data_IF_503967526760
#
_entry.id   IF_503967526760
#
_cell.length_a   1.000
_cell.length_b   1.000
_cell.length_c   1.000
_cell.angle_alpha   90.00
_cell.angle_beta   90.00
_cell.angle_gamma   90.00
#
_symmetry.space_group_name_H-M   'P 1'
#
loop_
_entity.id
_entity.type
_entity.pdbx_description
1 polymer ?
#
# COMPACT_ATOMS: atom_id res chain seq x y z
N UNK A 1 -9.86 5.50 -21.81
CA UNK A 1 -10.45 5.23 -20.46
C UNK A 1 -11.33 3.77 -20.20
N UNK A 2 -10.83 2.79 -19.60
CA UNK A 2 -11.31 1.67 -19.45
C UNK A 2 -12.62 1.90 -18.46
N UNK A 3 -14.25 0.96 -18.70
CA UNK A 3 -14.70 1.47 -18.03
C UNK A 3 -15.00 0.32 -16.94
N UNK A 4 -15.86 0.99 -15.50
CA UNK A 4 -15.91 0.06 -14.51
C UNK A 4 -16.87 -0.59 -15.01
N UNK A 5 -17.40 -1.88 -13.77
CA UNK A 5 -18.18 -2.75 -13.98
C UNK A 5 -19.30 -1.86 -12.62
N UNK A 6 -18.97 -1.26 -12.27
CA UNK A 6 -19.70 -0.51 -11.02
C UNK A 6 -20.62 0.00 -11.57
N UNK A 7 -21.53 0.05 -11.29
CA UNK A 7 -23.24 0.37 -11.71
C UNK A 7 -23.64 1.93 -10.61
N UNK A 8 -22.82 1.47 -9.48
CA UNK A 8 -23.60 2.65 -8.26
C UNK A 8 -22.64 3.86 -8.45
N UNK A 9 -21.28 4.42 -9.43
CA UNK A 9 -20.54 5.09 -9.87
C UNK A 9 -21.12 5.94 -10.57
N UNK A 10 -21.59 6.80 -10.46
CA UNK A 10 -22.28 7.99 -11.68
C UNK A 10 -21.33 8.21 -12.49
N UNK A 11 -20.94 8.88 -14.03
CA UNK A 11 -19.86 8.95 -14.50
C UNK A 11 -19.54 11.02 -14.07
N UNK A 12 -20.61 11.21 -13.30
CA UNK A 12 -20.00 12.70 -13.59
C UNK A 12 -19.71 12.98 -11.76
N UNK A 13 -19.96 12.20 -11.17
CA UNK A 13 -19.30 12.11 -9.61
C UNK A 13 -17.77 12.17 -9.38
N UNK A 14 -17.53 13.49 -8.62
CA UNK A 14 -16.00 13.99 -8.63
C UNK A 14 -14.96 12.51 -8.33
N UNK A 15 -15.48 11.26 -7.47
CA UNK A 15 -14.62 10.39 -7.33
C UNK A 15 -14.63 9.00 -8.44
N UNK A 16 -15.40 9.42 -9.37
CA UNK A 16 -15.58 8.55 -10.76
C UNK A 16 -14.51 8.13 -11.37
N UNK A 17 -13.30 9.24 -11.69
CA UNK A 17 -11.84 8.30 -12.42
C UNK A 17 -11.17 8.19 -11.52
N UNK A 18 -11.07 8.37 -10.06
CA UNK A 18 -10.54 7.89 -9.04
C UNK A 18 -10.75 6.37 -9.02
N UNK A 19 -11.95 6.13 -8.94
CA UNK A 19 -12.61 4.64 -8.70
C UNK A 19 -11.98 3.87 -9.40
N UNK A 20 -12.24 4.27 -11.01
CA UNK A 20 -11.96 3.86 -11.99
C UNK A 20 -10.12 3.39 -12.42
N UNK A 21 -9.41 4.35 -12.14
CA UNK A 21 -7.81 4.36 -11.99
C UNK A 21 -7.42 3.34 -11.09
N UNK A 22 -8.17 3.36 -9.67
CA UNK A 22 -8.20 2.54 -8.83
C UNK A 22 -8.88 0.94 -8.92
N UNK A 23 -9.37 0.87 -9.30
CA UNK A 23 -10.10 -0.30 -9.97
C UNK A 23 -8.80 -1.01 -11.06
N UNK A 24 -8.65 -0.32 -12.37
CA UNK A 24 -7.96 -0.59 -13.30
C UNK A 24 -6.41 -1.12 -12.61
N UNK A 25 -5.73 -0.55 -11.88
CA UNK A 25 -4.60 -0.46 -11.33
C UNK A 25 -4.50 -1.71 -10.49
N UNK A 26 -5.86 -2.29 -9.59
CA UNK A 26 -5.74 -3.56 -8.97
C UNK A 26 -5.94 -3.17 -7.87
N UNK A 27 -6.12 -1.60 -6.95
CA UNK A 27 -5.80 -1.55 -5.95
C UNK A 27 -7.37 -1.22 -5.18
N UNK A 28 -8.62 -1.36 -5.77
CA UNK A 28 -9.40 -1.18 -5.27
C UNK A 28 -10.80 -2.60 -6.26
N UNK A 29 -11.43 -3.05 -5.26
CA UNK A 29 -12.26 -4.09 -5.91
C UNK A 29 -13.61 -3.79 -5.01
N UNK A 30 -14.67 -3.70 -5.66
CA UNK A 30 -16.04 -3.28 -5.28
C UNK A 30 -16.26 -4.19 -4.18
N UNK A 31 -17.35 -3.63 -3.67
CA UNK A 31 -18.19 -4.94 -2.48
C UNK A 31 -19.00 -5.65 -2.90
N UNK A 32 -19.33 -5.65 -4.15
CA UNK A 32 -19.61 -7.14 -5.37
C UNK A 32 -18.69 -6.50 -6.58
N UNK A 33 -19.02 -7.81 -7.53
CA UNK A 33 -19.00 -7.46 -9.28
C UNK A 33 -19.26 -5.85 -9.98
N UNK A 34 -20.94 -5.63 -9.08
CA UNK A 34 -20.92 -4.60 -10.07
C UNK A 34 -21.33 -3.52 -8.84
N UNK A 35 -20.67 -3.72 -7.69
CA UNK A 35 -21.49 -2.16 -7.01
C UNK A 35 -19.95 -1.80 -6.43
N UNK A 36 -19.49 -0.56 -6.31
CA UNK A 36 -18.53 -0.30 -5.64
C UNK A 36 -18.80 0.45 -4.17
N UNK A 37 -19.04 0.56 -3.81
CA UNK A 37 -20.04 1.26 -2.40
C UNK A 37 -19.40 2.13 -2.16
N UNK A 38 -19.19 3.91 -2.91
CA UNK A 38 -18.52 4.91 -3.05
C UNK A 38 -18.67 5.67 -2.03
N UNK A 39 -19.94 5.64 -1.13
CA UNK A 39 -20.35 6.36 0.29
C UNK A 39 -20.35 5.16 1.32
N UNK A 40 -19.66 4.08 1.15
CA UNK A 40 -19.63 3.00 2.29
C UNK A 40 -18.56 3.26 3.32
N UNK A 41 -18.56 2.65 4.16
CA UNK A 41 -17.67 2.47 5.47
C UNK A 41 -16.78 1.67 5.03
N UNK A 42 -15.25 1.64 5.23
CA UNK A 42 -14.66 0.63 4.76
C UNK A 42 -14.45 -0.14 6.74
N UNK A 43 -14.34 -2.07 6.20
CA UNK A 43 -14.16 -2.54 7.71
C UNK A 43 -12.32 -2.10 6.99
N UNK A 44 -12.13 -3.43 8.39
CA UNK A 44 -10.63 -3.27 8.67
C UNK A 44 -10.17 -4.41 7.75
N UNK A 45 -10.94 -5.31 7.75
CA UNK A 45 -9.95 -6.55 6.64
C UNK A 45 -10.19 -5.64 5.17
N UNK A 46 -11.31 -5.10 4.75
CA UNK A 46 -11.33 -4.34 3.42
C UNK A 46 -9.48 -3.60 3.47
N UNK A 47 -9.84 -2.55 4.47
CA UNK A 47 -8.50 -1.98 4.46
C UNK A 47 -7.13 -2.03 4.39
N UNK A 48 -7.04 -3.29 5.43
CA UNK A 48 -6.06 -4.46 4.97
C UNK A 48 -5.87 -4.89 3.26
N UNK A 49 -6.93 -5.28 2.99
CA UNK A 49 -6.54 -5.07 1.08
C UNK A 49 -6.20 -4.82 1.07
N UNK A 50 -6.94 -3.63 0.41
CA UNK A 50 -6.61 -2.58 -0.20
C UNK A 50 -5.14 -2.12 0.45
N UNK A 51 -5.11 -2.09 1.37
CA UNK A 51 -3.37 -1.17 1.61
C UNK A 51 -2.32 -2.62 1.21
N UNK A 52 -2.73 -3.93 1.30
CA UNK A 52 -1.56 -4.84 0.80
C UNK A 52 -1.69 -4.93 -0.60
N UNK A 53 -2.88 -4.70 -0.94
CA UNK A 53 -2.85 -4.40 -2.93
C UNK A 53 -2.12 -3.37 -3.28
N UNK A 54 -2.21 -2.22 -2.59
CA UNK A 54 -1.18 -0.93 -3.31
C UNK A 54 0.20 -1.62 -2.68
N UNK A 55 0.23 -2.28 -1.67
CA UNK A 55 1.73 -2.43 -1.72
C UNK A 55 2.29 -3.93 -2.95
N UNK A 56 1.63 -4.29 -3.73
CA UNK A 56 2.10 -5.59 -4.37
C UNK A 56 1.80 -6.87 -3.41
N UNK A 57 1.44 -6.77 -2.66
CA UNK A 57 1.63 -7.87 -1.98
C UNK A 57 0.72 -9.01 -2.68
N UNK A 58 0.50 -10.24 -1.95
CA UNK A 58 -0.15 -11.43 -2.58
C UNK A 58 -0.94 -12.30 -2.24
N UNK A 59 -0.56 -11.88 -0.71
CA UNK A 59 -1.76 -13.19 0.57
C UNK A 59 -0.80 -13.98 0.56
N UNK A 60 -1.18 -14.65 1.54
CA UNK A 60 -0.59 -16.23 1.74
C UNK A 60 -1.90 -16.85 2.16
N UNK A 61 -1.72 -17.45 0.49
CA UNK A 61 -2.36 -18.67 -0.14
C UNK A 61 -2.74 -19.91 1.09
N UNK A 62 -4.41 -20.17 1.11
CA UNK A 62 -4.54 -21.66 1.88
C UNK A 62 -3.91 -21.32 3.71
N UNK A 63 -3.52 -20.11 4.27
CA UNK A 63 -3.60 -19.61 5.54
C UNK A 63 -4.50 -19.13 6.29
N UNK A 64 -4.70 -20.04 7.42
CA UNK A 64 -5.48 -19.23 8.68
C UNK A 64 -4.59 -18.60 9.08
N UNK A 65 -5.08 -16.76 9.47
CA UNK A 65 -4.85 -16.02 10.44
C UNK A 65 -4.23 -16.28 12.02
N UNK A 66 -3.58 -15.56 12.30
CA UNK A 66 -3.15 -16.16 14.25
C UNK A 66 -4.22 -15.40 14.81
N UNK A 67 -5.20 -14.38 14.44
CA UNK A 67 -5.77 -13.82 14.94
C UNK A 67 -7.05 -14.97 15.00
N UNK A 68 -7.79 -14.91 16.70
CA UNK A 68 -8.75 -15.30 17.22
C UNK A 68 -10.03 -15.99 16.54
N UNK A 69 -10.39 -14.49 15.91
CA UNK A 69 -11.54 -14.38 15.23
C UNK A 69 -11.13 -14.65 13.75
N UNK A 70 -10.27 -15.23 13.15
CA UNK A 70 -9.98 -15.52 11.52
C UNK A 70 -11.41 -16.21 10.74
N UNK A 71 -12.36 -16.67 11.68
CA UNK A 71 -13.29 -17.72 10.51
C UNK A 71 -13.98 -16.74 10.58
N UNK A 72 -14.19 -15.06 11.04
CA UNK A 72 -15.28 -13.81 11.14
C UNK A 72 -14.72 -13.69 9.74
N UNK A 73 -13.23 -13.77 9.27
CA UNK A 73 -12.78 -12.89 8.39
C UNK A 73 -13.38 -13.72 6.73
N UNK A 74 -13.83 -12.79 5.43
CA UNK A 74 -13.62 -13.34 4.29
C UNK A 74 -12.57 -14.31 4.10
N UNK A 75 -13.03 -15.32 3.15
CA UNK A 75 -11.71 -16.33 2.33
C UNK A 75 -10.83 -15.02 1.57
N UNK A 76 -11.57 -14.37 1.10
CA UNK A 76 -11.05 -13.32 0.17
C UNK A 76 -9.85 -12.21 0.89
N UNK A 77 -9.71 -12.11 2.00
CA UNK A 77 -9.07 -11.06 2.96
C UNK A 77 -8.06 -12.26 4.16
N UNK A 78 -8.26 -13.18 4.36
CA UNK A 78 -7.22 -13.88 5.19
C UNK A 78 -5.79 -13.74 4.99
N UNK A 79 -5.19 -14.02 3.68
CA UNK A 79 -4.02 -14.46 3.37
C UNK A 79 -3.73 -13.36 3.22
N UNK A 80 -4.32 -12.09 2.84
CA UNK A 80 -3.97 -10.30 2.92
C UNK A 80 -3.81 -9.96 4.30
N UNK A 81 -4.77 -10.02 5.25
CA UNK A 81 -4.59 -9.99 6.56
C UNK A 81 -3.00 -10.53 7.22
N UNK A 82 -2.85 -11.64 6.89
CA UNK A 82 -2.14 -12.77 7.78
C UNK A 82 -0.56 -11.91 7.04
N UNK A 83 -0.52 -11.63 6.24
CA UNK A 83 0.88 -11.16 5.23
C UNK A 83 0.83 -9.91 6.10
N UNK A 84 0.01 -8.57 5.76
CA UNK A 84 0.12 -7.67 6.83
C UNK A 84 0.53 -7.94 7.75
N UNK A 85 -0.47 -8.50 8.74
CA UNK A 85 0.21 -8.84 9.64
C UNK A 85 1.76 -9.45 10.42
N UNK A 86 2.37 -10.33 9.58
CA UNK A 86 3.72 -10.60 9.48
C UNK A 86 4.44 -9.84 9.45
N UNK A 87 4.37 -8.63 8.30
CA UNK A 87 5.24 -7.64 7.98
C UNK A 87 4.90 -6.73 8.75
N UNK A 88 4.30 -6.67 9.94
CA UNK A 88 4.02 -5.37 11.01
C UNK A 88 3.03 -4.62 10.72
N UNK A 89 2.67 -4.37 9.62
CA UNK A 89 1.47 -3.13 8.87
C UNK A 89 0.41 -3.04 10.06
N UNK A 90 -0.18 -4.77 10.35
CA UNK A 90 -1.47 -4.30 10.48
C UNK A 90 -1.00 -5.49 12.36
N UNK A 91 -2.21 -4.80 13.46
CA UNK A 91 -2.19 -5.32 14.46
C UNK A 91 -3.11 -5.46 14.90
N UNK A 92 -3.73 -6.47 15.50
CA UNK A 92 -4.85 -6.99 16.30
C UNK A 92 -5.09 -6.10 17.81
N UNK A 93 -6.01 -6.84 18.39
CA UNK A 93 -6.35 -6.44 19.73
C UNK A 93 -5.51 -6.89 20.84
N UNK A 94 -5.20 -6.49 21.90
CA UNK A 94 -5.00 -7.25 22.94
C UNK A 94 -5.76 -8.44 23.61
N UNK A 95 -6.38 -8.57 23.39
CA UNK A 95 -7.18 -9.79 23.51
C UNK A 95 -7.05 -11.01 22.15
N UNK A 96 -6.21 -10.57 21.32
CA UNK A 96 -5.75 -12.04 20.34
C UNK A 96 -6.62 -11.74 19.00
N UNK A 97 -7.79 -10.78 18.76
CA UNK A 97 -8.28 -10.86 17.68
C UNK A 97 -8.28 -9.70 16.98
N UNK A 98 -8.39 -9.65 15.78
CA UNK A 98 -8.21 -8.74 14.75
C UNK A 98 -9.83 -7.38 14.66
N UNK A 99 -10.96 -8.08 14.24
CA UNK A 99 -12.18 -7.91 14.26
C UNK A 99 -12.48 -7.02 13.08
N UNK A 100 -12.36 -8.00 11.70
CA UNK A 100 -12.37 -7.84 10.60
C UNK A 100 -13.23 -7.12 9.89
N UNK A 101 -14.68 -7.44 10.73
CA UNK A 101 -15.93 -6.74 9.82
C UNK A 101 -16.19 -5.21 10.92
N UNK A 102 -15.29 -4.71 11.65
CA UNK A 102 -15.42 -3.44 12.43
C UNK A 102 -15.05 -2.49 11.77
N UNK A 103 -15.77 -1.19 11.37
CA UNK A 103 -15.44 -0.28 10.27
C UNK A 103 -14.33 0.26 11.15
N UNK A 104 -12.43 0.50 10.35
CA UNK A 104 -11.31 1.37 10.52
C UNK A 104 -11.63 2.55 10.91
N UNK A 105 -11.71 2.92 12.24
CA UNK A 105 -11.12 4.63 12.64
C UNK A 105 -10.29 5.32 11.69
N UNK A 106 -10.11 6.17 11.43
CA UNK A 106 -9.32 7.51 10.94
C UNK A 106 -7.49 7.23 11.79
N UNK A 107 -7.97 6.87 12.75
CA UNK A 107 -6.70 6.64 13.94
C UNK A 107 -5.73 5.72 13.39
N UNK A 108 -6.78 4.66 13.39
CA UNK A 108 -6.32 2.79 13.15
C UNK A 108 -5.59 2.81 11.66
N UNK A 109 -6.59 3.85 11.01
CA UNK A 109 -6.29 3.66 9.43
C UNK A 109 -4.82 4.49 9.01
N UNK A 110 -4.60 5.64 9.87
CA UNK A 110 -3.04 6.24 9.98
C UNK A 110 -2.16 5.24 10.80
N UNK A 111 -2.62 4.58 11.37
CA UNK A 111 -1.28 3.62 11.86
C UNK A 111 -1.11 2.27 11.25
N UNK A 112 -2.06 2.01 10.11
CA UNK A 112 -1.97 1.37 9.15
C UNK A 112 -1.25 1.52 8.30
N UNK A 113 -1.18 3.02 7.11
CA UNK A 113 -0.34 3.35 6.22
C UNK A 113 0.78 3.94 7.04
N UNK A 114 1.10 4.49 8.04
CA UNK A 114 2.16 5.20 8.73
C UNK A 114 3.32 3.81 8.93
N UNK A 115 3.07 2.21 8.76
CA UNK A 115 3.54 1.36 9.29
C UNK A 115 3.71 0.66 7.92
N UNK A 116 2.73 0.83 7.10
CA UNK A 116 3.16 -0.08 5.71
C UNK A 116 4.64 0.64 4.91
N UNK A 117 4.54 1.97 5.02
CA UNK A 117 5.24 3.10 4.21
C UNK A 117 6.70 3.13 5.14
N UNK A 118 6.50 2.24 6.38
CA UNK A 118 7.93 2.60 7.25
C UNK A 118 8.21 3.98 7.35
N UNK A 119 9.77 4.03 7.43
CA UNK A 119 10.41 4.99 8.06
C UNK A 119 9.99 6.31 6.30
N UNK A 120 9.52 7.49 6.75
CA UNK A 120 9.76 8.26 5.18
C UNK A 120 10.51 9.25 5.28
N UNK A 121 11.42 9.60 3.86
CA UNK A 121 12.32 10.31 3.41
C UNK A 121 12.06 11.61 2.98
N UNK A 122 11.10 12.87 3.31
CA UNK A 122 10.63 13.76 2.61
C UNK A 122 11.26 15.03 2.65
N UNK A 123 12.65 15.09 2.58
CA UNK A 123 13.55 16.20 2.54
C UNK A 123 13.92 16.00 1.00
N UNK A 124 14.42 16.96 0.25
CA UNK A 124 14.91 16.76 -0.85
C UNK A 124 16.38 17.16 -0.65
N UNK A 125 17.03 16.31 -1.31
CA UNK A 125 18.86 16.28 -1.36
C UNK A 125 19.33 15.61 0.47
N UNK A 126 18.47 14.78 0.98
CA UNK A 126 18.38 13.97 2.34
C UNK A 126 19.34 13.18 1.97
N UNK A 127 20.00 12.70 2.42
CA UNK A 127 21.28 11.79 2.61
C UNK A 127 21.37 10.31 4.02
N UNK A 128 21.06 9.36 3.49
CA UNK A 128 20.90 8.40 4.74
C UNK A 128 22.43 7.71 4.05
N UNK A 129 22.60 7.85 5.24
CA UNK A 129 24.37 6.84 5.09
C UNK A 129 24.05 5.47 6.11
N UNK A 130 24.33 4.20 6.03
CA UNK A 130 24.16 3.49 6.95
C UNK A 130 22.67 2.82 7.50
N UNK A 131 22.59 2.00 8.51
CA UNK A 131 21.52 1.68 8.85
C UNK A 131 20.40 0.80 8.55
N UNK A 132 19.48 0.20 8.99
CA UNK A 132 18.77 -0.76 8.80
C UNK A 132 17.23 -0.51 8.97
N UNK A 133 16.34 -0.78 7.85
CA UNK A 133 15.15 -0.31 8.12
C UNK A 133 14.33 -1.53 7.69
N UNK A 134 13.16 -1.03 8.56
CA UNK A 134 11.85 -2.17 7.95
C UNK A 134 11.58 -2.01 6.61
N UNK A 135 10.49 -1.41 6.12
CA UNK A 135 10.00 -0.30 5.22
C UNK A 135 10.51 0.78 5.09
N UNK A 136 10.95 1.72 3.69
CA UNK A 136 11.69 2.46 3.65
C UNK A 136 10.92 3.56 2.31
N UNK A 137 10.24 4.53 2.50
CA UNK A 137 9.89 5.30 1.77
C UNK A 137 10.60 6.66 1.37
N UNK A 138 11.09 6.70 -0.23
CA UNK A 138 11.56 8.35 -0.51
C UNK A 138 10.22 8.73 -1.03
N UNK A 139 10.13 10.01 -0.83
CA UNK A 139 8.73 10.68 -1.38
C UNK A 139 9.78 12.08 -1.84
N UNK A 140 10.91 12.37 -2.08
CA UNK A 140 11.50 13.45 -2.57
C UNK A 140 12.75 13.25 -3.15
N UNK A 141 13.26 14.40 -4.23
CA UNK A 141 14.14 14.07 -5.35
C UNK A 141 15.51 14.28 -3.93
N UNK A 142 16.34 14.02 -5.34
CA UNK A 142 17.94 13.84 -4.60
C UNK A 142 18.51 13.67 -3.56
N UNK A 143 17.65 12.20 -3.03
CA UNK A 143 17.81 11.66 -1.58
C UNK A 143 19.09 10.59 -2.60
N UNK A 144 20.04 10.46 -1.42
CA UNK A 144 21.04 9.04 -1.65
C UNK A 144 20.57 8.50 -0.33
N UNK A 145 20.40 7.55 -0.74
CA UNK A 145 20.93 6.02 0.26
C UNK A 145 22.51 5.44 -0.03
N UNK A 146 22.55 5.34 0.72
CA UNK A 146 24.19 4.51 1.31
C UNK A 146 24.50 3.57 1.83
N UNK A 147 25.08 2.77 1.78
CA UNK A 147 25.17 1.52 2.51
C UNK A 147 24.23 1.05 3.70
N UNK A 148 23.02 0.85 3.07
CA UNK A 148 21.55 0.67 3.50
C UNK A 148 21.04 -0.52 3.54
N UNK A 149 20.46 -0.99 4.75
CA UNK A 149 19.93 -2.47 4.34
C UNK A 149 18.46 -2.43 4.71
N UNK A 150 17.47 -2.31 3.62
CA UNK A 150 16.23 -2.33 3.76
C UNK A 150 15.30 -4.01 4.14
N UNK A 151 15.34 -4.06 4.81
CA UNK A 151 14.50 -5.43 5.19
C UNK A 151 13.21 -5.94 4.76
N UNK A 152 12.42 -4.60 5.02
CA UNK A 152 11.11 -4.90 3.95
C UNK A 152 11.23 -4.58 2.46
N UNK A 153 10.44 -3.38 1.92
CA UNK A 153 10.20 -3.03 0.66
C UNK A 153 11.08 -1.65 1.01
N UNK A 154 11.28 -1.23 -0.32
CA UNK A 154 12.26 0.43 -0.56
C UNK A 154 10.81 0.48 -1.51
N UNK A 155 9.94 1.61 -1.39
CA UNK A 155 9.05 3.05 -1.99
C UNK A 155 9.49 3.67 -2.53
N UNK A 156 9.61 4.15 -3.94
CA UNK A 156 10.05 5.37 -4.58
C UNK A 156 9.14 6.22 -4.98
N UNK A 157 8.31 6.59 -4.48
CA UNK A 157 7.24 7.30 -4.71
C UNK A 157 6.68 9.04 -5.37
N UNK A 158 5.75 9.13 -5.89
CA UNK A 158 5.58 10.16 -6.46
C UNK A 158 5.99 11.74 -6.48
N UNK A 159 6.23 11.52 -4.84
CA UNK A 159 7.34 12.96 -4.34
C UNK A 159 8.72 13.38 -5.22
N UNK A 160 9.18 12.04 -5.73
CA UNK A 160 10.40 12.25 -6.19
C UNK A 160 10.20 13.30 -7.42
N UNK A 161 8.81 12.90 -8.18
CA UNK A 161 8.74 13.91 -9.28
C UNK A 161 9.73 13.68 -10.52
N UNK A 162 10.52 14.64 -10.94
CA UNK A 162 11.64 14.37 -11.98
C UNK A 162 12.12 14.46 -11.96
N UNK A 163 13.24 14.33 -10.37
CA UNK A 163 13.90 14.05 -9.58
C UNK A 163 14.95 12.72 -9.85
N UNK A 164 16.25 12.72 -9.24
CA UNK A 164 16.35 11.27 -8.87
C UNK A 164 16.98 10.85 -7.80
N UNK A 165 16.65 9.47 -7.80
CA UNK A 165 16.81 8.72 -5.94
C UNK A 165 18.69 7.77 -6.60
N UNK A 166 19.79 8.12 -5.75
CA UNK A 166 20.74 7.48 -5.82
C UNK A 166 20.86 6.60 -4.78
N UNK A 167 20.99 5.32 -5.38
CA UNK A 167 21.26 3.96 -4.41
C UNK A 167 22.88 3.45 -4.49
N UNK A 168 23.18 3.92 -3.70
CA UNK A 168 24.90 3.35 -3.57
C UNK A 168 25.05 2.36 -2.20
N UNK A 169 25.35 1.06 -2.69
CA UNK A 169 25.60 -0.16 -1.80
C UNK A 169 24.34 -0.36 -0.79
N UNK A 170 23.02 -0.78 -1.46
CA UNK A 170 22.24 -0.39 -0.78
C UNK A 170 21.31 -2.33 -1.13
N UNK A 171 21.41 -2.70 0.56
CA UNK A 171 20.85 -4.09 0.23
C UNK A 171 19.38 -3.93 0.03
N UNK A 172 17.94 -4.43 -0.66
CA UNK A 172 16.43 -4.47 -0.06
C UNK A 172 16.04 -5.72 -0.41
N UNK A 173 15.80 -6.42 1.02
CA UNK A 173 15.65 -7.67 1.27
C UNK A 173 14.02 -8.13 0.63
N UNK A 174 13.16 -7.30 0.49
CA UNK A 174 11.92 -7.49 0.06
C UNK A 174 12.16 -6.81 -1.84
N UNK A 175 10.55 -5.89 -1.76
CA UNK A 175 10.44 -4.96 -3.11
C UNK A 175 11.06 -4.01 -3.28
N UNK A 176 11.43 -3.18 -4.74
CA UNK A 176 11.63 -2.02 -4.99
C UNK A 176 10.56 -1.92 -5.22
N UNK A 177 9.29 -0.88 -5.15
CA UNK A 177 8.56 -0.07 -5.87
C UNK A 177 8.98 1.02 -6.25
N UNK A 178 8.63 0.94 -7.40
CA UNK A 178 8.21 2.65 -8.31
C UNK A 178 7.27 3.14 -8.29
N UNK A 179 6.71 4.26 -7.84
CA UNK A 179 5.04 4.61 -7.79
C UNK A 179 5.54 6.07 -8.17
N UNK A 180 4.42 6.31 -9.55
CA UNK A 180 4.81 7.77 -9.78
C UNK A 180 6.24 7.71 -10.72
N UNK A 181 6.08 7.68 -12.51
CA UNK A 181 6.95 8.05 -13.06
C UNK A 181 7.02 9.62 -13.32
N UNK A 182 7.96 10.58 -13.24
CA UNK A 182 7.92 12.33 -13.55
C UNK A 182 7.22 11.83 -14.86
N UNK A 183 6.70 13.02 -15.58
CA UNK A 183 6.06 13.08 -16.64
C UNK A 183 7.47 12.80 -17.33
N UNK A 184 7.33 11.96 -18.79
CA UNK A 184 8.29 11.65 -19.43
C UNK A 184 7.57 12.62 -20.70
N UNK A 185 8.35 13.21 -21.03
CA UNK A 185 8.72 13.84 -22.24
C UNK A 185 8.65 12.72 -22.71
N UNK A 186 7.69 12.88 -23.88
CA UNK A 186 7.70 11.83 -25.27
C UNK A 186 9.19 11.59 -25.63
N UNK A 187 10.09 10.51 -25.06
CA UNK A 187 11.42 9.71 -25.70
C UNK A 187 12.75 9.96 -25.38
N UNK A 188 12.34 9.75 -23.33
CA UNK A 188 13.40 9.61 -22.84
C UNK A 188 13.47 8.82 -21.50
N UNK A 189 13.34 7.46 -21.60
CA UNK A 189 13.26 6.59 -20.71
C UNK A 189 14.61 6.32 -19.84
N UNK A 190 14.82 7.16 -18.86
CA UNK A 190 16.02 6.76 -18.63
C UNK A 190 15.75 6.55 -16.71
N UNK A 191 15.50 4.49 -16.68
CA UNK A 191 16.09 3.77 -15.49
C UNK A 191 17.45 4.33 -14.90
#
# INVERSE_FOLDING_TARGET
RGATPFQDVPENAWYADDINIAYQAGYFQGTSETTAGPMGRVTREQAAVMLGQNLRMQGIPGVNSDFSDFRDMGNWSRGMVQECAEMGIIQGYSDGTFRPRNYITRGQMACFLVRALGTLVKNPGEQIAGGVYGNLTVNSPGVKLRDTVVTGNLYLTGGVGLGNVELENVTVMGKIVVCGAGEAERGQNSI
#
